data_IF_676666499930
#
_entry.id   IF_676666499930
#
_cell.length_a   1.000
_cell.length_b   1.000
_cell.length_c   1.000
_cell.angle_alpha   90.00
_cell.angle_beta   90.00
_cell.angle_gamma   90.00
#
_symmetry.space_group_name_H-M   'P 1'
#
loop_
_entity.id
_entity.type
_entity.pdbx_description
1 polymer ?
#
# COMPACT_ATOMS: atom_id res chain seq x y z
N UNK A 1 -25.42 -4.06 17.34
CA UNK A 1 -24.96 -5.62 15.80
C UNK A 1 -24.01 -5.84 16.18
N UNK A 2 -24.10 -7.26 16.21
CA UNK A 2 -22.88 -8.09 16.41
C UNK A 2 -22.21 -8.69 15.39
N UNK A 3 -21.29 -8.42 15.00
CA UNK A 3 -20.49 -9.08 13.64
C UNK A 3 -20.62 -10.19 13.58
N UNK A 4 -21.89 -11.09 12.66
CA UNK A 4 -22.01 -12.51 12.98
C UNK A 4 -21.46 -13.46 11.88
N UNK A 5 -20.03 -13.01 11.36
CA UNK A 5 -19.28 -13.62 10.23
C UNK A 5 -17.39 -13.19 10.64
N UNK A 6 -17.53 -13.33 11.73
CA UNK A 6 -16.34 -14.07 12.29
C UNK A 6 -15.78 -15.16 11.94
N UNK A 7 -15.79 -15.94 10.61
CA UNK A 7 -15.23 -17.35 10.76
C UNK A 7 -14.65 -17.80 11.26
N UNK A 8 -15.36 -19.35 11.84
CA UNK A 8 -14.70 -20.01 13.62
C UNK A 8 -13.33 -20.54 13.24
N UNK A 9 -12.23 -20.04 12.33
CA UNK A 9 -11.20 -20.58 12.19
C UNK A 9 -10.17 -19.61 12.09
N UNK A 10 -9.23 -19.39 12.72
CA UNK A 10 -7.70 -18.74 12.47
C UNK A 10 -6.97 -19.42 11.22
N UNK A 11 -7.18 -20.52 11.12
CA UNK A 11 -6.36 -21.27 9.89
C UNK A 11 -6.56 -20.86 8.42
N UNK A 12 -8.22 -20.27 8.71
CA UNK A 12 -8.52 -19.43 6.92
C UNK A 12 -7.72 -18.11 6.65
N UNK A 13 -7.87 -17.98 7.76
CA UNK A 13 -6.97 -15.92 8.12
C UNK A 13 -5.59 -15.95 7.58
N UNK A 14 -4.65 -17.51 7.60
CA UNK A 14 -3.56 -17.43 7.59
C UNK A 14 -3.55 -17.66 5.56
N UNK A 15 -4.39 -18.27 5.08
CA UNK A 15 -4.51 -18.81 3.84
C UNK A 15 -4.76 -16.97 3.20
N UNK A 16 -6.00 -16.21 3.64
CA UNK A 16 -6.23 -14.83 3.04
C UNK A 16 -5.14 -14.05 3.54
N UNK A 17 -4.42 -14.01 4.63
CA UNK A 17 -3.04 -13.28 4.64
C UNK A 17 -2.61 -13.39 3.67
N UNK A 18 -1.95 -14.91 3.50
CA UNK A 18 -0.93 -15.45 2.45
C UNK A 18 -1.15 -14.53 1.13
N UNK A 19 -2.65 -15.01 0.98
CA UNK A 19 -3.09 -14.75 -0.76
C UNK A 19 -2.80 -12.69 -0.16
N UNK A 20 -3.17 -12.04 0.15
CA UNK A 20 -3.45 -11.09 0.33
C UNK A 20 -1.79 -10.01 0.55
N UNK A 21 -0.77 -10.82 1.09
CA UNK A 21 0.70 -9.93 1.28
C UNK A 21 1.50 -10.67 -1.24
N UNK A 22 0.85 -12.16 -0.88
CA UNK A 22 1.30 -11.86 -2.75
C UNK A 22 0.22 -11.47 -3.55
N UNK A 23 -0.21 -10.72 -3.66
CA UNK A 23 -1.59 -10.01 -4.27
C UNK A 23 -0.56 -8.43 -4.64
N UNK A 24 -0.38 -8.09 -2.94
CA UNK A 24 -0.03 -6.97 -2.66
C UNK A 24 1.66 -6.90 -3.55
N UNK A 25 2.82 -7.78 -3.17
CA UNK A 25 3.75 -8.09 -3.85
C UNK A 25 3.63 -7.93 -5.26
N UNK A 26 2.83 -8.72 -6.35
CA UNK A 26 2.37 -8.76 -7.69
C UNK A 26 1.82 -6.96 -7.97
N UNK A 27 1.24 -6.25 -7.23
CA UNK A 27 0.88 -5.50 -7.36
C UNK A 27 2.32 -4.38 -7.41
N UNK A 28 3.03 -4.34 -6.61
CA UNK A 28 4.55 -3.82 -6.39
C UNK A 28 5.19 -4.09 -7.58
N UNK A 29 5.18 -5.29 -8.34
CA UNK A 29 6.17 -5.77 -9.50
C UNK A 29 5.79 -5.24 -10.39
N UNK A 30 4.62 -4.79 -10.90
CA UNK A 30 3.47 -4.60 -11.76
C UNK A 30 3.96 -3.15 -11.62
N UNK A 31 4.07 -2.64 -10.84
CA UNK A 31 4.16 -0.93 -10.08
C UNK A 31 5.56 -0.65 -11.13
N UNK A 32 6.30 -1.49 -10.23
CA UNK A 32 7.65 -1.23 -10.67
C UNK A 32 8.36 -1.95 -12.09
N UNK A 33 7.58 -2.55 -12.52
CA UNK A 33 7.94 -2.88 -14.19
C UNK A 33 7.15 -1.94 -15.02
N UNK A 34 5.88 -1.42 -14.85
CA UNK A 34 5.54 0.12 -15.36
C UNK A 34 6.34 1.32 -15.08
N UNK A 35 6.70 1.36 -14.09
CA UNK A 35 7.98 2.52 -13.79
C UNK A 35 9.28 2.83 -14.33
N UNK A 36 9.84 1.53 -14.46
CA UNK A 36 10.92 1.06 -15.13
C UNK A 36 10.77 1.36 -16.50
N UNK A 37 10.00 0.51 -17.12
CA UNK A 37 9.30 1.16 -18.62
C UNK A 37 9.22 2.50 -18.64
N UNK A 38 8.06 3.07 -18.14
CA UNK A 38 8.28 4.67 -18.55
C UNK A 38 9.48 5.94 -18.34
N UNK A 39 10.02 5.08 -17.51
CA UNK A 39 11.64 5.39 -17.80
C UNK A 39 12.28 5.69 -18.50
N UNK A 40 12.39 4.17 -19.69
CA UNK A 40 12.71 3.66 -20.34
C UNK A 40 12.60 4.73 -21.42
N UNK A 41 11.46 4.82 -21.88
CA UNK A 41 10.78 5.82 -22.53
C UNK A 41 11.34 7.47 -22.62
N UNK A 42 12.00 7.46 -21.44
CA UNK A 42 11.82 9.15 -21.29
C UNK A 42 10.91 10.00 -20.89
N UNK A 43 9.44 9.25 -20.99
CA UNK A 43 8.25 10.31 -20.37
C UNK A 43 8.18 10.51 -18.63
N UNK A 44 9.29 10.65 -18.13
CA UNK A 44 9.05 10.58 -16.92
C UNK A 44 8.85 12.15 -16.72
N UNK A 45 7.57 12.11 -15.87
CA UNK A 45 7.29 13.64 -15.31
C UNK A 45 8.20 13.63 -14.46
N UNK A 46 8.46 15.55 -14.61
CA UNK A 46 9.19 16.05 -13.44
C UNK A 46 9.08 15.32 -12.04
N UNK A 47 10.20 14.50 -11.88
CA UNK A 47 10.06 14.16 -10.00
C UNK A 47 10.40 14.77 -8.99
N UNK A 48 9.39 15.51 -8.48
CA UNK A 48 9.53 16.64 -7.37
C UNK A 48 9.56 15.72 -6.67
N UNK A 49 10.41 15.24 -6.15
CA UNK A 49 11.15 14.50 -4.82
C UNK A 49 11.28 15.61 -3.72
N UNK A 50 11.21 16.53 -4.14
CA UNK A 50 11.57 18.03 -3.12
C UNK A 50 10.06 18.48 -2.69
N UNK A 51 9.64 18.82 -1.62
CA UNK A 51 7.84 19.15 -1.07
C UNK A 51 8.05 20.92 -1.82
N UNK A 52 7.91 21.05 -2.66
CA UNK A 52 7.76 22.90 -2.60
C UNK A 52 7.34 23.42 -1.77
N UNK A 53 7.99 24.08 -0.79
CA UNK A 53 7.65 24.81 0.57
C UNK A 53 7.20 25.84 0.12
N UNK A 54 7.25 26.24 -1.10
CA UNK A 54 6.52 27.87 -1.43
C UNK A 54 4.75 27.53 -1.66
N UNK A 55 4.48 26.78 -2.25
CA UNK A 55 2.78 26.25 -1.78
C UNK A 55 2.42 26.25 -0.62
N UNK A 56 2.43 26.48 0.64
CA UNK A 56 2.41 27.11 1.77
C UNK A 56 1.72 25.34 2.31
N UNK A 57 2.22 24.45 2.77
CA UNK A 57 1.88 23.13 3.18
C UNK A 57 0.59 23.30 4.06
N UNK A 58 -0.72 23.42 3.77
CA UNK A 58 -1.79 23.54 4.81
C UNK A 58 -1.39 22.98 5.92
N UNK A 59 -1.74 23.12 7.45
CA UNK A 59 -2.03 22.18 8.79
C UNK A 59 -3.43 21.10 8.17
N UNK A 60 -4.28 21.42 7.39
CA UNK A 60 -5.33 20.81 7.45
C UNK A 60 -4.76 19.37 6.42
N UNK A 61 -3.52 19.69 5.55
CA UNK A 61 -3.23 18.50 4.82
C UNK A 61 -2.63 17.57 5.38
N UNK A 62 -1.78 18.37 6.80
CA UNK A 62 -1.29 17.21 7.21
C UNK A 62 -2.58 16.59 8.19
N UNK A 63 -3.62 17.43 8.72
CA UNK A 63 -4.92 16.32 9.43
C UNK A 63 -5.39 15.35 8.65
N UNK A 64 -5.36 15.50 7.58
CA UNK A 64 -6.06 13.97 6.49
C UNK A 64 -5.04 13.66 6.19
N UNK A 65 -3.64 13.84 6.46
CA UNK A 65 -2.52 12.75 6.02
C UNK A 65 -1.97 11.80 7.21
N UNK A 66 -2.50 12.52 8.43
CA UNK A 66 -1.96 12.10 9.54
C UNK A 66 -2.69 10.60 9.40
N UNK A 67 -4.07 10.65 10.15
CA UNK A 67 -4.67 9.50 10.17
C UNK A 67 -4.70 8.14 9.26
N UNK A 68 -4.56 8.72 7.97
CA UNK A 68 -4.70 7.69 6.76
C UNK A 68 -3.10 6.98 7.04
N UNK A 69 -2.09 7.37 7.79
CA UNK A 69 -0.75 6.98 8.27
C UNK A 69 -0.81 6.14 9.29
N UNK A 70 -1.54 6.49 10.40
CA UNK A 70 -2.11 6.44 11.70
C UNK A 70 -2.42 4.46 11.19
N UNK A 71 -3.81 4.82 10.58
CA UNK A 71 -4.78 3.45 10.34
C UNK A 71 -4.26 2.81 9.61
N UNK A 72 -3.28 3.20 8.33
CA UNK A 72 -2.52 2.16 8.33
C UNK A 72 -1.41 1.23 8.94
N UNK A 73 -0.80 1.78 9.64
CA UNK A 73 0.33 1.16 10.42
C UNK A 73 -0.40 1.17 11.53
N UNK A 74 -2.08 1.13 11.60
CA UNK A 74 -2.79 0.38 12.69
C UNK A 74 -2.42 -0.87 13.33
N UNK A 75 -1.39 -1.67 13.68
CA UNK A 75 -1.39 -3.25 14.38
C UNK A 75 -1.59 -3.18 15.86
N UNK A 76 -2.32 -2.23 16.90
CA UNK A 76 -2.36 -2.07 17.75
C UNK A 76 -3.24 -2.77 17.87
N UNK A 77 -4.67 -3.14 17.34
CA UNK A 77 -5.95 -3.99 17.85
C UNK A 77 -5.78 -5.35 17.64
N UNK A 78 -4.91 -5.71 16.63
CA UNK A 78 -5.03 -7.02 15.76
C UNK A 78 -3.55 -7.56 17.38
N UNK A 79 -2.80 -6.71 17.53
CA UNK A 79 -1.89 -7.58 18.89
C UNK A 79 -2.28 -8.36 19.90
N UNK A 80 -3.44 -8.04 20.42
CA UNK A 80 -4.45 -8.73 21.45
C UNK A 80 -4.72 -10.20 21.26
N UNK A 81 -5.35 -10.37 20.14
CA UNK A 81 -5.73 -11.99 19.61
C UNK A 81 -4.64 -12.58 19.38
N UNK A 82 -3.44 -12.05 19.08
CA UNK A 82 -2.42 -12.45 18.67
C UNK A 82 -1.72 -13.46 19.76
N UNK A 83 -1.69 -11.81 20.78
CA UNK A 83 -1.18 -12.72 21.95
C UNK A 83 -1.55 -13.75 22.69
N UNK A 84 -2.88 -13.77 22.22
CA UNK A 84 -4.10 -15.27 23.15
C UNK A 84 -3.26 -16.13 22.23
N UNK A 85 -3.12 -16.53 21.09
CA UNK A 85 -2.71 -17.37 20.55
C UNK A 85 -1.12 -18.25 20.32
N UNK A 86 -0.43 -17.23 20.82
CA UNK A 86 1.22 -17.65 21.16
C UNK A 86 1.37 -17.94 22.72
N UNK A 87 2.08 -19.45 22.84
CA UNK A 87 2.01 -20.03 23.90
C UNK A 87 3.31 -19.06 24.31
N UNK A 88 4.13 -18.67 23.72
CA UNK A 88 5.58 -17.75 24.33
C UNK A 88 5.45 -16.62 24.13
N UNK A 89 5.59 -15.09 24.89
CA UNK A 89 5.47 -13.78 24.69
C UNK A 89 6.99 -13.49 24.37
N UNK A 90 7.88 -14.39 24.22
CA UNK A 90 9.37 -13.68 23.69
C UNK A 90 9.07 -13.71 22.12
N UNK A 91 8.38 -14.50 21.36
CA UNK A 91 8.55 -14.85 20.13
C UNK A 91 7.48 -13.80 19.17
N UNK A 92 6.94 -13.51 20.20
CA UNK A 92 5.74 -12.35 19.75
C UNK A 92 6.17 -10.89 18.89
N UNK A 93 7.64 -10.61 20.07
CA UNK A 93 7.93 -9.04 19.64
C UNK A 93 9.07 -9.18 18.45
N UNK A 94 9.24 -10.39 18.01
CA UNK A 94 10.09 -10.62 17.07
C UNK A 94 9.16 -10.78 15.29
N UNK A 95 7.78 -11.55 15.73
CA UNK A 95 6.89 -11.58 14.63
C UNK A 95 6.67 -10.18 14.34
N UNK A 96 5.70 -9.23 15.13
CA UNK A 96 5.03 -8.39 15.51
C UNK A 96 6.52 -7.60 14.38
N UNK A 97 7.72 -7.26 14.87
CA UNK A 97 8.45 -6.22 14.27
C UNK A 97 9.17 -7.01 13.18
N UNK A 98 9.11 -8.00 12.04
CA UNK A 98 9.20 -8.82 10.96
C UNK A 98 8.13 -8.15 10.24
N UNK A 99 6.64 -8.52 10.34
CA UNK A 99 5.77 -7.89 9.90
C UNK A 99 5.77 -6.69 9.52
N UNK A 100 6.00 -5.74 10.52
CA UNK A 100 5.81 -3.82 10.61
C UNK A 100 7.11 -3.75 9.49
N UNK A 101 8.10 -4.45 9.49
CA UNK A 101 9.32 -3.92 8.55
C UNK A 101 8.85 -4.48 7.17
N UNK A 102 7.98 -5.71 7.24
CA UNK A 102 7.27 -5.90 5.90
C UNK A 102 6.22 -5.08 5.25
N UNK A 103 5.65 -4.61 6.29
CA UNK A 103 4.16 -3.45 6.16
C UNK A 103 4.98 -2.07 5.56
N UNK A 104 6.01 -1.70 6.25
CA UNK A 104 6.68 -0.35 5.81
C UNK A 104 7.66 -0.80 4.57
N UNK A 105 8.17 -2.04 4.53
CA UNK A 105 8.71 -2.26 3.16
C UNK A 105 7.56 -2.29 1.61
N UNK A 106 6.73 -2.66 1.42
CA UNK A 106 5.84 -2.57 0.52
C UNK A 106 4.78 -1.82 0.53
N UNK A 107 4.58 -0.69 1.26
CA UNK A 107 3.95 0.68 1.74
C UNK A 107 4.77 1.45 0.94
N UNK A 108 6.67 1.39 1.10
CA UNK A 108 7.16 2.40 0.67
C UNK A 108 7.24 2.41 -0.62
N UNK A 109 7.48 0.89 -1.10
CA UNK A 109 7.61 0.78 -2.47
C UNK A 109 6.32 0.89 -3.39
N UNK A 110 5.28 0.50 -3.06
CA UNK A 110 3.87 0.68 -3.48
C UNK A 110 3.81 2.55 -3.51
N UNK A 111 4.18 3.38 -2.61
CA UNK A 111 4.42 5.07 -2.77
C UNK A 111 5.00 5.52 -3.63
N UNK A 112 6.39 5.03 -3.41
CA UNK A 112 7.85 5.16 -4.68
C UNK A 112 7.56 5.04 -5.71
N UNK A 113 7.10 3.76 -6.72
CA UNK A 113 6.72 3.09 -7.78
C UNK A 113 5.24 3.75 -8.30
N UNK A 114 4.54 4.26 -7.44
CA UNK A 114 3.56 5.17 -7.87
C UNK A 114 3.68 6.54 -7.96
N UNK A 115 4.32 6.79 -7.51
CA UNK A 115 4.91 8.60 -7.92
C UNK A 115 5.53 8.66 -8.77
N UNK A 116 6.44 8.04 -8.95
CA UNK A 116 7.49 7.34 -10.39
C UNK A 116 6.15 7.53 -11.37
N UNK A 117 5.00 6.28 -11.42
CA UNK A 117 4.10 6.02 -12.38
C UNK A 117 3.60 7.17 -12.79
N UNK A 118 2.75 7.98 -11.83
CA UNK A 118 1.36 9.10 -11.70
C UNK A 118 2.00 10.64 -11.65
N UNK A 119 3.17 10.49 -10.66
CA UNK A 119 3.71 11.87 -10.18
C UNK A 119 2.93 12.48 -9.80
N UNK A 120 2.63 14.01 -10.00
CA UNK A 120 1.88 15.03 -9.50
C UNK A 120 -0.26 14.66 -9.74
N UNK A 121 -0.07 13.98 -10.56
CA UNK A 121 -1.85 13.51 -11.02
C UNK A 121 -2.20 12.24 -10.30
N UNK A 122 -1.70 11.78 -9.05
CA UNK A 122 -1.79 10.49 -8.51
C UNK A 122 -3.28 11.25 -7.64
N UNK A 123 -4.19 10.15 -7.91
CA UNK A 123 -5.74 10.15 -6.91
C UNK A 123 -4.83 9.60 -5.40
N UNK A 124 -6.09 9.98 -4.82
CA UNK A 124 -6.21 9.31 -3.48
C UNK A 124 -6.31 7.79 -3.59
N UNK A 125 -6.82 7.16 -4.21
CA UNK A 125 -6.99 5.62 -4.90
C UNK A 125 -6.05 5.71 -6.13
N UNK A 126 -4.52 5.08 -5.83
CA UNK A 126 -4.24 4.80 -6.94
C UNK A 126 -4.48 3.46 -8.36
N UNK A 127 -5.20 2.96 -7.48
CA UNK A 127 -5.71 2.10 -8.53
C UNK A 127 -6.64 2.48 -9.57
N UNK A 128 -7.48 3.86 -9.91
CA UNK A 128 -8.16 4.62 -10.08
C UNK A 128 -7.19 5.30 -11.40
N UNK A 129 -6.09 5.32 -11.07
CA UNK A 129 -5.22 6.13 -12.60
C UNK A 129 -4.58 4.73 -13.06
N UNK A 130 -4.60 3.75 -12.52
CA UNK A 130 -4.11 2.53 -13.53
C UNK A 130 -5.56 2.22 -14.37
N UNK A 131 -6.90 1.74 -13.71
CA UNK A 131 -7.83 1.77 -14.88
C UNK A 131 -8.02 2.90 -16.02
N UNK A 132 -8.12 3.91 -15.66
CA UNK A 132 -7.85 4.59 -16.57
C UNK A 132 -6.81 5.15 -17.59
N UNK A 133 -5.52 4.63 -16.89
CA UNK A 133 -4.83 3.97 -18.34
C UNK A 133 -4.59 2.92 -18.77
N UNK A 134 -5.33 1.75 -18.18
CA UNK A 134 -5.49 0.56 -18.78
C UNK A 134 -6.78 0.51 -19.72
N UNK A 135 -7.59 1.27 -19.71
CA UNK A 135 -9.08 1.13 -20.33
C UNK A 135 -8.60 2.69 -21.89
N UNK A 136 -7.61 3.43 -21.39
CA UNK A 136 -7.09 3.95 -23.01
C UNK A 136 -6.18 2.89 -23.66
N UNK A 137 -5.22 2.28 -23.30
CA UNK A 137 -4.37 1.34 -23.90
C UNK A 137 -5.18 0.21 -24.60
N UNK A 138 -6.41 -0.48 -23.76
CA UNK A 138 -7.52 -1.42 -24.36
C UNK A 138 -8.13 -0.95 -25.59
N UNK A 139 -8.64 0.28 -25.15
CA UNK A 139 -8.82 1.28 -26.31
C UNK A 139 -8.62 1.21 -27.75
N UNK A 140 -7.30 1.39 -27.42
CA UNK A 140 -6.52 1.91 -28.44
C UNK A 140 -5.88 0.35 -29.26
N UNK A 141 -6.20 -0.48 -28.65
CA UNK A 141 -5.85 -2.12 -29.30
C UNK A 141 -6.88 -2.67 -30.44
N UNK A 142 -8.61 -1.89 -29.58
CA UNK A 142 -9.88 -2.53 -30.54
C UNK A 142 -9.89 -1.73 -31.31
N UNK A 143 -9.23 -0.53 -31.25
CA UNK A 143 -9.80 0.26 -32.70
C UNK A 143 -9.37 0.25 -33.64
#
# INVERSE_FOLDING_TARGET
MLPLILPRRVESLKHASAVSILLAVVFVAICSGMAVFALWEGKSQKLRLVPDFASGVSVFDLFTTIPVFATGFGCHVTVHPIRAELDRPSDMSSAVRISLVLCVAIYFAVGFFGYLLFGDSIMADMLVNFDQSSHYVIGSIIN
#
